data_IF_701481739891
#
_entry.id   IF_701481739891
#
_cell.length_a   1.000
_cell.length_b   1.000
_cell.length_c   1.000
_cell.angle_alpha   90.00
_cell.angle_beta   90.00
_cell.angle_gamma   90.00
#
_symmetry.space_group_name_H-M   'P 1'
#
loop_
_entity.id
_entity.type
_entity.pdbx_description
1 polymer ?
#
# COMPACT_ATOMS: atom_id res chain seq x y z
N UNK A 1 -56.65 -5.77 30.76
CA UNK A 1 -55.30 -6.86 30.52
C UNK A 1 -54.71 -6.38 29.27
N UNK A 2 -53.66 -5.65 29.87
CA UNK A 2 -52.66 -5.15 28.47
C UNK A 2 -51.52 -5.71 28.90
N UNK A 3 -51.53 -6.72 27.66
CA UNK A 3 -49.87 -7.63 27.61
C UNK A 3 -48.81 -7.01 27.21
N UNK A 4 -47.59 -6.87 28.62
CA UNK A 4 -46.74 -6.13 28.62
C UNK A 4 -45.74 -7.02 27.40
N UNK A 5 -45.56 -6.42 26.33
CA UNK A 5 -43.97 -6.64 25.46
C UNK A 5 -42.86 -7.00 25.78
N UNK A 6 -42.44 -8.07 25.98
CA UNK A 6 -40.97 -8.43 26.96
C UNK A 6 -39.67 -7.61 25.80
N UNK A 7 -39.00 -7.14 26.64
CA UNK A 7 -38.06 -6.63 25.81
C UNK A 7 -37.37 -7.57 24.69
N UNK A 8 -37.25 -7.51 23.25
CA UNK A 8 -36.03 -8.62 22.68
C UNK A 8 -34.67 -8.88 23.23
N UNK A 9 -34.75 -10.05 23.26
CA UNK A 9 -33.67 -10.61 23.82
C UNK A 9 -32.28 -10.13 22.94
N UNK A 10 -30.89 -9.49 23.80
CA UNK A 10 -30.00 -8.90 22.54
C UNK A 10 -29.74 -9.91 21.49
N UNK A 11 -29.24 -9.40 20.08
CA UNK A 11 -29.24 -10.40 19.68
C UNK A 11 -27.57 -10.45 19.69
N UNK A 12 -27.11 -11.75 19.76
CA UNK A 12 -26.21 -12.55 19.71
C UNK A 12 -24.96 -11.96 18.81
N UNK A 13 -23.92 -11.03 19.01
CA UNK A 13 -22.69 -10.28 18.23
C UNK A 13 -21.94 -11.00 17.73
N UNK A 14 -22.43 -11.26 16.54
CA UNK A 14 -21.42 -12.50 15.49
C UNK A 14 -20.06 -11.90 15.80
N UNK A 15 -19.51 -13.08 16.03
CA UNK A 15 -17.99 -12.55 16.39
C UNK A 15 -17.21 -11.82 14.95
N UNK A 16 -16.27 -11.00 15.48
CA UNK A 16 -16.05 -9.91 14.36
C UNK A 16 -15.22 -10.41 13.00
N UNK A 17 -14.54 -11.34 13.69
CA UNK A 17 -13.89 -12.76 12.00
C UNK A 17 -15.63 -12.87 11.03
N UNK A 18 -16.52 -13.18 11.53
CA UNK A 18 -17.72 -13.26 11.12
C UNK A 18 -18.41 -12.39 10.05
N UNK A 19 -18.31 -11.28 10.57
CA UNK A 19 -18.69 -9.97 9.53
C UNK A 19 -17.65 -9.74 8.65
N UNK A 20 -16.25 -9.61 8.70
CA UNK A 20 -15.00 -9.49 8.37
C UNK A 20 -14.99 -10.57 7.11
N UNK A 21 -15.55 -11.52 7.48
CA UNK A 21 -15.71 -12.71 6.36
C UNK A 21 -16.63 -13.02 5.47
N UNK A 22 -17.77 -12.10 5.68
CA UNK A 22 -18.81 -11.96 4.76
C UNK A 22 -18.68 -10.50 4.61
N UNK A 23 -18.14 -9.84 4.80
CA UNK A 23 -17.92 -8.32 4.27
C UNK A 23 -16.96 -8.53 3.12
N UNK A 24 -15.56 -9.35 3.29
CA UNK A 24 -14.90 -9.64 1.52
C UNK A 24 -15.02 -10.65 0.66
N UNK A 25 -16.42 -12.18 1.42
CA UNK A 25 -16.82 -12.36 0.33
C UNK A 25 -17.83 -11.33 -0.46
N UNK A 26 -18.29 -10.03 0.04
CA UNK A 26 -19.39 -9.00 -0.98
C UNK A 26 -18.57 -8.13 -1.67
N UNK A 27 -17.44 -8.18 -1.66
CA UNK A 27 -16.24 -7.21 -2.10
C UNK A 27 -15.20 -7.85 -3.14
N UNK A 28 -15.41 -8.61 -4.12
CA UNK A 28 -14.00 -9.24 -4.70
C UNK A 28 -12.94 -8.47 -5.40
N UNK A 29 -13.22 -7.26 -5.59
CA UNK A 29 -12.04 -6.47 -5.60
C UNK A 29 -10.83 -6.07 -4.55
N UNK A 30 -11.79 -6.13 -3.21
CA UNK A 30 -10.88 -6.00 -2.38
C UNK A 30 -10.28 -7.22 -2.18
N UNK A 31 -10.06 -8.78 -2.11
CA UNK A 31 -9.96 -9.68 -2.32
C UNK A 31 -8.72 -9.58 -3.45
N UNK A 32 -9.00 -9.29 -4.23
CA UNK A 32 -7.94 -9.24 -5.34
C UNK A 32 -6.95 -7.93 -5.41
N UNK A 33 -7.26 -6.63 -4.37
CA UNK A 33 -6.22 -5.91 -4.55
C UNK A 33 -5.26 -6.26 -3.20
N UNK A 34 -6.30 -7.56 -1.76
CA UNK A 34 -5.64 -8.14 -1.75
C UNK A 34 -3.92 -9.15 -1.70
N UNK A 35 -4.51 -10.24 -2.46
CA UNK A 35 -3.79 -11.02 -3.35
C UNK A 35 -2.95 -10.11 -3.81
N UNK A 36 -3.13 -9.16 -4.51
CA UNK A 36 -1.75 -8.26 -5.26
C UNK A 36 -0.99 -7.67 -4.45
N UNK A 37 -1.54 -7.29 -3.29
CA UNK A 37 -1.05 -6.48 -2.20
C UNK A 37 0.27 -7.89 -1.61
N UNK A 38 -0.34 -9.51 -1.24
CA UNK A 38 0.20 -9.87 -0.65
C UNK A 38 1.27 -10.71 -1.63
N UNK A 39 1.17 -10.80 -2.84
CA UNK A 39 2.12 -10.86 -3.37
C UNK A 39 3.16 -10.09 -3.64
N UNK A 40 2.66 -8.93 -3.66
CA UNK A 40 4.21 -8.15 -4.18
C UNK A 40 4.74 -8.34 -2.00
N UNK A 41 4.80 -8.06 -1.26
CA UNK A 41 4.93 -8.28 0.04
C UNK A 41 6.05 -9.46 -0.07
N UNK A 42 5.45 -10.77 -0.21
CA UNK A 42 6.32 -11.97 -0.66
C UNK A 42 7.36 -11.46 -1.37
N UNK A 43 6.70 -10.95 -2.56
CA UNK A 43 8.22 -11.16 -3.43
C UNK A 43 9.22 -9.61 -3.01
N UNK A 44 8.86 -9.26 -2.02
CA UNK A 44 9.71 -8.28 -1.58
C UNK A 44 10.56 -8.89 -0.48
N UNK A 45 10.27 -9.86 0.53
CA UNK A 45 10.16 -10.58 1.93
C UNK A 45 11.64 -11.75 0.66
N UNK A 46 10.96 -12.43 -0.16
CA UNK A 46 11.76 -13.27 -0.60
C UNK A 46 12.49 -12.74 -1.68
N UNK A 47 12.82 -11.25 -2.16
CA UNK A 47 14.05 -10.81 -2.97
C UNK A 47 15.45 -11.36 -2.68
N UNK A 48 16.28 -11.33 -1.41
CA UNK A 48 17.13 -11.87 -1.05
C UNK A 48 17.61 -13.39 -1.40
N UNK A 49 16.10 -14.05 -1.92
CA UNK A 49 16.71 -15.44 -1.88
C UNK A 49 16.18 -16.13 -3.16
N UNK A 50 15.55 -15.04 -4.26
CA UNK A 50 15.14 -15.04 -5.41
C UNK A 50 15.97 -14.06 -6.37
N UNK A 51 16.71 -13.48 -5.92
CA UNK A 51 17.53 -12.99 -6.27
C UNK A 51 19.28 -13.04 -6.71
N UNK A 52 19.25 -13.39 -7.98
CA UNK A 52 20.47 -14.40 -8.56
C UNK A 52 21.92 -13.67 -8.43
N UNK A 53 21.70 -12.07 -8.60
CA UNK A 53 22.70 -11.29 -8.73
C UNK A 53 22.14 -10.69 -7.72
N UNK A 54 23.64 -9.57 -7.11
CA UNK A 54 23.38 -8.32 -6.90
C UNK A 54 22.75 -7.35 -7.45
N UNK A 55 21.94 -6.42 -6.71
CA UNK A 55 21.15 -5.30 -8.15
C UNK A 55 21.74 -4.59 -8.64
N UNK A 56 23.19 -4.24 -7.93
CA UNK A 56 23.70 -2.71 -7.86
C UNK A 56 25.21 -3.06 -8.58
N UNK A 57 25.37 -4.35 -9.12
CA UNK A 57 26.46 -4.89 -9.69
C UNK A 57 26.75 -4.55 -10.76
N UNK A 58 27.69 -3.64 -11.32
CA UNK A 58 27.83 -3.20 -12.30
C UNK A 58 28.55 -4.23 -13.47
N UNK A 59 27.96 -4.50 -14.85
CA UNK A 59 28.78 -5.20 -15.59
C UNK A 59 28.95 -4.54 -16.88
N UNK A 60 29.95 -3.62 -17.37
CA UNK A 60 30.03 -3.08 -18.31
C UNK A 60 30.50 -4.06 -19.64
N UNK A 61 30.50 -5.33 -19.71
CA UNK A 61 31.01 -6.53 -20.36
C UNK A 61 29.76 -7.07 -20.97
N UNK A 62 28.45 -7.08 -20.64
CA UNK A 62 27.39 -7.32 -19.81
C UNK A 62 25.89 -6.60 -20.70
N UNK A 63 26.15 -5.72 -21.17
CA UNK A 63 25.59 -4.15 -21.40
C UNK A 63 24.81 -5.08 -22.47
N UNK A 64 23.23 -4.51 -22.49
CA UNK A 64 21.84 -4.51 -23.03
C UNK A 64 22.08 -5.98 -23.60
N UNK A 65 22.15 -7.25 -22.93
CA UNK A 65 22.41 -8.74 -23.34
C UNK A 65 20.71 -8.84 -23.28
N UNK A 66 20.05 -9.46 -24.44
CA UNK A 66 18.60 -9.99 -24.30
C UNK A 66 18.66 -10.88 -23.24
N UNK A 67 17.24 -11.21 -23.12
CA UNK A 67 16.93 -12.02 -22.13
C UNK A 67 17.58 -13.37 -22.08
N UNK A 68 17.84 -13.73 -21.83
CA UNK A 68 19.31 -15.70 -21.55
C UNK A 68 18.67 -16.05 -20.28
N UNK A 69 19.15 -17.12 -20.13
CA UNK A 69 19.26 -18.30 -18.85
C UNK A 69 19.83 -17.63 -18.16
N UNK A 70 21.18 -16.76 -17.92
CA UNK A 70 21.64 -16.16 -16.69
C UNK A 70 21.15 -14.71 -16.36
N UNK A 71 20.08 -14.24 -17.08
CA UNK A 71 19.48 -13.07 -17.04
C UNK A 71 17.91 -12.97 -18.13
N UNK A 72 17.29 -13.42 -16.85
CA UNK A 72 15.90 -13.88 -17.17
C UNK A 72 15.08 -12.60 -17.74
N UNK A 73 15.67 -11.71 -17.18
CA UNK A 73 14.63 -9.89 -17.92
C UNK A 73 15.75 -9.42 -18.91
N UNK A 74 17.19 -9.94 -19.18
CA UNK A 74 18.37 -9.14 -20.09
C UNK A 74 19.29 -8.42 -18.82
N UNK A 75 19.41 -7.43 -19.46
CA UNK A 75 20.67 -6.27 -18.55
C UNK A 75 20.69 -4.86 -19.49
N UNK A 76 20.56 -4.18 -17.94
CA UNK A 76 20.38 -2.34 -18.42
C UNK A 76 21.92 -1.71 -19.45
N UNK A 77 21.41 -0.79 -19.19
CA UNK A 77 22.64 -0.15 -20.06
C UNK A 77 23.82 0.38 -18.93
N UNK A 78 24.14 0.13 -17.66
CA UNK A 78 24.83 -0.58 -17.13
C UNK A 78 25.17 -2.12 -16.94
N UNK A 79 24.83 -3.17 -17.71
CA UNK A 79 24.92 -4.70 -17.61
C UNK A 79 24.39 -5.38 -16.43
N UNK A 80 23.57 -4.31 -15.39
CA UNK A 80 23.23 -4.56 -14.43
C UNK A 80 21.89 -5.90 -14.26
N UNK A 81 21.98 -6.88 -13.85
CA UNK A 81 20.49 -7.57 -14.23
C UNK A 81 18.95 -7.00 -13.98
N UNK A 82 18.45 -7.07 -14.84
CA UNK A 82 17.08 -6.20 -14.46
C UNK A 82 16.00 -6.73 -14.03
N UNK A 83 16.20 -8.23 -13.84
CA UNK A 83 15.28 -9.09 -13.06
C UNK A 83 15.13 -9.13 -11.73
N UNK A 84 17.04 -9.18 -10.74
CA UNK A 84 17.40 -8.84 -9.44
C UNK A 84 16.82 -7.62 -9.77
N UNK A 85 16.84 -6.41 -10.13
CA UNK A 85 16.23 -4.86 -10.20
C UNK A 85 14.94 -4.91 -9.52
N UNK A 86 13.96 -5.27 -9.98
CA UNK A 86 12.62 -5.77 -10.23
C UNK A 86 12.17 -6.24 -8.60
N UNK A 87 12.94 -7.13 -8.28
CA UNK A 87 12.96 -7.70 -7.24
C UNK A 87 13.21 -7.23 -6.10
N UNK A 88 13.98 -6.69 -5.81
CA UNK A 88 14.35 -5.32 -4.73
C UNK A 88 13.62 -4.03 -5.14
N UNK A 89 13.44 -3.90 -5.81
CA UNK A 89 13.07 -2.30 -6.67
C UNK A 89 11.56 -2.49 -5.50
N UNK A 90 10.58 -3.88 -5.39
CA UNK A 90 9.38 -3.72 -5.09
C UNK A 90 9.90 -3.90 -3.66
N UNK A 91 10.82 -4.03 -3.03
CA UNK A 91 10.99 -3.80 -0.84
C UNK A 91 11.67 -2.32 -1.15
N UNK A 92 12.05 -1.55 -2.29
CA UNK A 92 12.18 -0.06 -1.63
C UNK A 92 10.48 0.69 -1.89
N UNK A 93 10.02 0.22 -3.05
CA UNK A 93 8.31 0.83 -3.19
C UNK A 93 7.27 0.65 -2.40
N UNK A 94 7.72 -0.58 -1.73
CA UNK A 94 6.63 -0.91 -0.58
C UNK A 94 6.95 -0.48 0.88
N UNK A 95 8.56 -0.47 0.96
CA UNK A 95 8.97 0.60 2.64
C UNK A 95 8.73 2.25 1.99
N UNK A 96 8.87 2.62 0.92
CA UNK A 96 8.49 3.98 0.96
C UNK A 96 7.01 4.22 0.72
N UNK A 97 6.56 3.09 0.22
CA UNK A 97 4.17 3.31 0.21
C UNK A 97 3.78 3.55 1.63
N UNK A 98 4.64 2.37 2.65
CA UNK A 98 4.24 1.89 3.71
C UNK A 98 4.74 3.48 4.57
N UNK A 99 6.03 4.03 4.48
CA UNK A 99 6.39 5.37 5.26
C UNK A 99 5.82 6.26 4.82
N UNK A 100 5.13 6.55 3.16
CA UNK A 100 4.30 7.88 2.71
C UNK A 100 2.90 7.79 3.21
N UNK A 101 2.11 6.80 3.46
CA UNK A 101 1.01 6.25 4.51
C UNK A 101 1.32 6.81 6.00
N UNK A 102 2.36 6.08 6.62
CA UNK A 102 2.39 6.17 8.03
C UNK A 102 1.95 7.84 8.55
N UNK A 103 3.55 8.21 7.78
CA UNK A 103 3.61 9.99 8.09
C UNK A 103 2.27 10.75 7.42
N UNK A 104 1.73 10.35 6.09
CA UNK A 104 0.82 11.36 5.49
C UNK A 104 -0.89 10.85 6.71
N UNK A 105 -0.74 9.91 7.35
CA UNK A 105 -1.87 9.65 8.29
C UNK A 105 -2.18 9.99 9.55
N UNK A 106 -0.57 10.03 10.14
CA UNK A 106 -0.50 10.86 11.31
C UNK A 106 -0.14 12.70 11.13
N UNK A 107 -0.42 12.97 9.61
CA UNK A 107 0.26 14.37 9.31
C UNK A 107 -1.56 14.81 9.60
N UNK A 108 -1.79 14.35 8.49
CA UNK A 108 -3.26 14.48 8.41
C UNK A 108 -4.32 14.26 9.47
N UNK A 109 -4.10 12.96 10.21
CA UNK A 109 -5.09 12.94 11.94
C UNK A 109 -4.15 14.38 12.87
N UNK A 110 -3.00 14.85 12.77
CA UNK A 110 -2.53 15.90 13.94
C UNK A 110 -3.58 17.01 12.93
N UNK A 111 -3.52 17.25 12.05
CA UNK A 111 -4.21 18.41 11.48
C UNK A 111 -5.52 18.78 11.76
N UNK A 112 -5.92 17.31 11.06
CA UNK A 112 -7.32 17.06 11.55
C UNK A 112 -8.13 17.26 12.93
N UNK A 113 -7.44 16.60 13.74
CA UNK A 113 -7.52 16.77 15.32
C UNK A 113 -7.64 18.40 15.66
N UNK A 114 -6.54 19.09 14.90
CA UNK A 114 -6.36 20.67 15.95
C UNK A 114 -7.36 21.20 14.81
N UNK A 115 -7.33 20.94 13.68
CA UNK A 115 -8.69 22.10 13.11
C UNK A 115 -10.11 21.67 13.87
N UNK A 116 -10.51 20.73 14.25
CA UNK A 116 -11.62 20.01 14.75
C UNK A 116 -11.70 20.74 15.96
N UNK A 117 -10.94 20.85 17.01
CA UNK A 117 -10.68 22.03 18.25
C UNK A 117 -10.77 23.65 18.05
N UNK A 118 -10.13 23.78 16.86
CA UNK A 118 -9.84 25.34 16.93
C UNK A 118 -10.59 25.80 15.33
N UNK A 119 -11.26 26.76 15.91
CA UNK A 119 -12.46 27.12 14.58
C UNK A 119 -11.80 27.81 13.40
N UNK A 120 -11.04 29.02 13.90
CA UNK A 120 -10.17 29.76 13.24
C UNK A 120 -8.94 29.19 12.38
N UNK A 121 -7.89 27.93 13.17
CA UNK A 121 -7.49 27.28 12.25
C UNK A 121 -8.21 26.62 11.05
N UNK A 122 -9.50 25.84 10.95
CA UNK A 122 -9.65 25.38 9.87
C UNK A 122 -10.11 26.59 9.15
N UNK A 123 -10.33 27.69 9.18
CA UNK A 123 -10.50 28.35 7.71
C UNK A 123 -9.47 29.03 7.31
N UNK A 124 -8.30 28.73 8.14
CA UNK A 124 -6.64 29.21 7.59
C UNK A 124 -6.31 27.74 6.80
N UNK A 125 -6.62 26.78 7.49
CA UNK A 125 -6.18 25.40 6.58
C UNK A 125 -6.95 25.44 5.44
N UNK A 126 -8.32 25.25 5.59
CA UNK A 126 -9.02 25.22 4.32
C UNK A 126 -8.80 26.03 3.03
N UNK A 127 -8.52 27.33 3.30
CA UNK A 127 -8.11 28.17 2.51
C UNK A 127 -6.60 27.92 1.64
N UNK A 128 -5.60 27.13 2.70
CA UNK A 128 -3.97 26.57 1.91
C UNK A 128 -4.71 25.88 1.50
N UNK A 129 -5.49 24.31 1.60
CA UNK A 129 -5.66 23.06 1.09
C UNK A 129 -6.42 23.36 -0.21
N UNK A 130 -7.37 24.63 -0.77
CA UNK A 130 -7.59 24.90 -1.54
C UNK A 130 -6.93 25.49 -2.71
N UNK A 131 -5.98 26.50 -2.15
CA UNK A 131 -4.79 26.89 -3.02
C UNK A 131 -3.92 26.13 -3.76
N UNK A 132 -3.85 24.76 -2.56
CA UNK A 132 -3.16 23.68 -3.09
C UNK A 132 -3.63 22.94 -4.47
N UNK A 133 -4.79 22.41 -4.27
CA UNK A 133 -5.40 21.91 -4.98
C UNK A 133 -5.62 22.49 -7.04
N UNK A 134 -5.86 23.72 -6.86
CA UNK A 134 -5.72 24.63 -7.50
C UNK A 134 -4.49 24.93 -8.50
N UNK A 135 -3.70 24.22 -8.17
CA UNK A 135 -2.51 23.38 -8.82
C UNK A 135 -2.76 22.47 -9.67
N UNK A 136 -2.79 22.55 -11.42
CA UNK A 136 -3.12 21.79 -12.18
C UNK A 136 -1.78 20.79 -11.96
N UNK A 137 -2.28 18.96 -11.41
CA UNK A 137 -1.51 17.91 -11.88
C UNK A 137 -0.44 17.93 -13.02
N UNK A 138 0.58 17.99 -13.08
CA UNK A 138 1.40 18.15 -14.17
C UNK A 138 1.48 16.70 -14.75
#
# INVERSE_FOLDING_TARGET
MTAVALPAAPRSASPVWGRFRASLRRHPTAIAGGVVLLLMVLIAVLAPWLGSVDPQAVAPLKRMKPPSADYWFGSDMLGRDVYSRVLFGARVSLLVGIAVAFFSTLLGLAIGLVTGFVRWLDAIVMRVMDGLMSIPPV
#
